data_IF_104716087625
#
_entry.id   IF_104716087625
#
_cell.length_a   1.000
_cell.length_b   1.000
_cell.length_c   1.000
_cell.angle_alpha   90.00
_cell.angle_beta   90.00
_cell.angle_gamma   90.00
#
_symmetry.space_group_name_H-M   'P 1'
#
loop_
_entity.id
_entity.type
_entity.pdbx_description
1 polymer ?
#
# COMPACT_ATOMS: atom_id res chain seq x y z
N UNK A 1 -7.48 0.34 20.10
CA UNK A 1 -6.32 -0.71 19.84
C UNK A 1 -6.06 0.04 18.15
N UNK A 2 -5.21 1.18 18.09
CA UNK A 2 -4.66 1.44 16.98
C UNK A 2 -3.50 0.46 15.90
N UNK A 3 -4.28 -0.20 15.48
CA UNK A 3 -3.25 -0.93 14.66
C UNK A 3 -2.43 -0.31 14.03
N UNK A 4 -0.64 -0.09 14.02
CA UNK A 4 -0.10 0.75 13.77
C UNK A 4 0.84 -0.09 13.00
N UNK A 5 0.92 0.01 11.73
CA UNK A 5 1.97 -0.65 10.53
C UNK A 5 2.98 0.62 10.04
N UNK A 6 4.07 -0.18 10.59
CA UNK A 6 5.05 1.04 9.98
C UNK A 6 6.22 0.58 9.22
N UNK A 7 6.79 1.10 7.76
CA UNK A 7 7.69 0.48 7.07
C UNK A 7 7.90 1.68 6.23
N UNK A 8 8.55 1.36 5.21
CA UNK A 8 9.24 2.04 3.84
C UNK A 8 8.35 1.60 2.74
N UNK A 9 7.63 2.55 2.01
CA UNK A 9 7.20 2.78 0.85
C UNK A 9 8.27 2.12 -0.56
N UNK A 10 7.59 1.18 -1.27
CA UNK A 10 9.06 0.57 -2.18
C UNK A 10 7.81 0.69 -2.92
N UNK A 11 7.88 1.86 -4.39
CA UNK A 11 7.29 1.53 -5.83
C UNK A 11 8.09 0.90 -6.35
N UNK A 12 7.75 -0.39 -7.46
CA UNK A 12 7.95 -0.60 -8.64
C UNK A 12 7.08 -0.41 -10.38
N UNK A 13 7.55 -0.63 -10.72
CA UNK A 13 6.60 -0.38 -12.06
C UNK A 13 5.32 -1.23 -12.05
N UNK A 14 5.32 -2.57 -11.26
CA UNK A 14 3.99 -3.55 -11.44
C UNK A 14 3.20 -2.89 -10.26
N UNK A 15 4.17 -2.53 -8.97
CA UNK A 15 3.01 -2.16 -7.65
C UNK A 15 3.52 -1.19 -6.86
N UNK A 16 2.60 -0.36 -5.73
CA UNK A 16 3.24 -0.32 -4.66
C UNK A 16 3.38 -1.40 -3.26
N UNK A 17 4.63 -1.10 -2.64
CA UNK A 17 4.80 -1.84 -1.30
C UNK A 17 4.74 -1.70 -0.21
N UNK A 18 4.46 -1.47 1.16
CA UNK A 18 5.70 -1.64 2.29
C UNK A 18 6.11 -2.77 2.75
N UNK A 19 7.50 -2.20 2.46
CA UNK A 19 8.25 -2.95 3.43
C UNK A 19 8.47 -2.75 4.99
N UNK A 20 8.34 -4.14 5.48
CA UNK A 20 8.35 -4.01 7.35
C UNK A 20 9.02 -5.21 7.64
N UNK A 21 9.93 -4.18 7.68
CA UNK A 21 11.38 -4.81 7.98
C UNK A 21 12.54 -5.83 7.32
N UNK A 22 11.66 -6.20 5.99
CA UNK A 22 12.32 -6.97 4.71
C UNK A 22 11.43 -7.56 4.55
N UNK A 23 9.82 -7.51 5.29
CA UNK A 23 8.69 -8.36 4.66
C UNK A 23 7.90 -7.43 3.83
N UNK A 24 7.63 -7.37 2.56
CA UNK A 24 7.13 -7.34 1.57
C UNK A 24 5.47 -7.33 1.79
N UNK A 25 4.60 -6.05 2.42
CA UNK A 25 3.60 -6.15 2.29
C UNK A 25 2.54 -5.57 0.86
N UNK A 26 1.40 -5.65 0.42
CA UNK A 26 0.86 -5.49 -0.41
C UNK A 26 0.01 -4.12 -0.05
N UNK A 27 -0.20 -3.12 -0.31
CA UNK A 27 -1.26 -2.32 0.06
C UNK A 27 -2.56 -2.23 -0.53
N UNK A 28 -3.55 -2.67 0.29
CA UNK A 28 -4.79 -2.35 -0.75
C UNK A 28 -5.32 -0.72 -0.56
N UNK A 29 -5.14 0.20 -1.20
CA UNK A 29 -5.97 1.53 -1.57
C UNK A 29 -6.87 1.71 -2.09
N UNK A 30 -7.74 2.53 -1.51
CA UNK A 30 -9.30 2.91 -1.79
C UNK A 30 -9.02 4.17 -3.01
N UNK A 31 -9.80 3.37 -3.89
CA UNK A 31 -9.64 4.03 -5.63
C UNK A 31 -9.86 5.37 -5.87
N UNK A 32 -10.97 5.31 -4.80
CA UNK A 32 -11.61 7.14 -4.44
C UNK A 32 -11.23 8.21 -3.83
N UNK A 33 -9.80 7.46 -3.25
CA UNK A 33 -9.27 8.53 -2.58
C UNK A 33 -7.27 8.68 -3.08
N UNK A 34 -7.15 7.56 -3.98
CA UNK A 34 -6.08 7.55 -4.17
C UNK A 34 -5.46 7.90 -5.93
N UNK A 35 -4.36 8.31 -5.90
CA UNK A 35 -4.14 8.58 -7.57
C UNK A 35 -2.17 8.24 -7.56
N UNK A 36 -2.61 7.73 -8.80
CA UNK A 36 -1.10 7.93 -9.19
C UNK A 36 -0.61 9.11 -10.23
N UNK A 37 0.53 9.44 -10.08
CA UNK A 37 1.08 10.48 -10.70
C UNK A 37 2.44 10.17 -11.42
N UNK A 38 2.15 9.77 -12.69
CA UNK A 38 3.20 9.52 -13.59
C UNK A 38 4.38 10.89 -14.07
N UNK A 39 3.98 11.85 -13.73
CA UNK A 39 5.13 12.58 -13.68
C UNK A 39 6.21 12.76 -12.93
N UNK A 40 5.50 12.45 -11.52
CA UNK A 40 6.57 12.38 -10.11
C UNK A 40 6.94 10.69 -9.85
N UNK A 41 6.36 9.80 -10.51
CA UNK A 41 6.14 8.57 -9.39
C UNK A 41 5.84 8.77 -8.60
N UNK A 42 4.85 9.44 -8.11
CA UNK A 42 4.30 9.39 -6.57
C UNK A 42 2.52 9.00 -6.47
N UNK A 43 2.22 8.74 -5.81
CA UNK A 43 1.25 8.20 -4.55
C UNK A 43 0.64 9.78 -4.04
N UNK A 44 -0.79 9.96 -4.99
CA UNK A 44 -1.34 11.54 -4.30
C UNK A 44 -2.67 10.72 -3.31
N UNK A 45 -2.42 10.76 -2.07
CA UNK A 45 -4.06 10.28 -1.25
C UNK A 45 -4.36 11.03 -0.82
N UNK A 46 -5.51 11.19 -1.06
CA UNK A 46 -6.76 12.26 0.08
C UNK A 46 -7.02 11.99 1.24
N UNK A 47 -6.94 12.63 2.19
CA UNK A 47 -7.25 12.61 3.46
C UNK A 47 -8.35 13.97 3.69
N UNK A 48 -9.49 13.78 4.13
CA UNK A 48 -10.66 14.96 4.70
C UNK A 48 -9.73 15.45 5.93
N UNK A 49 -9.42 15.24 6.39
CA UNK A 49 -8.08 15.61 7.66
C UNK A 49 -6.89 16.48 7.23
N UNK A 50 -6.08 15.87 6.30
CA UNK A 50 -4.68 16.58 6.43
C UNK A 50 -4.82 16.96 4.96
N UNK A 51 -5.88 17.07 3.75
CA UNK A 51 -5.95 17.31 2.32
C UNK A 51 -4.94 15.99 1.79
N UNK A 52 -4.17 17.11 0.78
CA UNK A 52 -3.80 16.00 -0.59
C UNK A 52 -2.35 15.67 0.33
N UNK A 53 -2.26 14.35 0.44
CA UNK A 53 -0.83 13.37 0.78
C UNK A 53 -0.01 12.94 -0.62
N UNK A 54 1.31 13.70 -0.56
CA UNK A 54 2.24 12.52 -1.27
C UNK A 54 3.22 11.58 -0.77
N UNK A 55 3.35 10.40 -1.32
CA UNK A 55 4.09 9.18 -0.86
C UNK A 55 5.10 8.96 -2.41
N UNK A 56 6.06 8.80 -1.87
CA UNK A 56 7.37 8.58 -2.68
C UNK A 56 8.12 7.98 -2.57
N UNK A 57 8.80 6.83 -3.25
CA UNK A 57 9.32 5.69 -3.19
C UNK A 57 10.65 5.69 -1.51
N UNK A 58 10.58 4.91 -0.84
CA UNK A 58 11.63 5.25 -0.15
C UNK A 58 11.35 6.26 1.60
N UNK A 59 10.36 6.65 1.32
CA UNK A 59 9.37 7.34 2.29
C UNK A 59 9.20 6.04 3.17
N UNK A 60 9.38 6.53 5.19
CA UNK A 60 9.01 5.71 5.70
C UNK A 60 7.37 6.40 5.51
N UNK A 61 6.62 5.73 6.24
CA UNK A 61 5.78 5.84 6.74
C UNK A 61 4.97 5.02 8.10
N UNK A 62 3.42 5.95 8.82
CA UNK A 62 2.80 5.05 9.30
C UNK A 62 1.61 5.08 9.59
N UNK A 63 0.80 3.95 8.86
CA UNK A 63 -0.46 3.53 8.96
C UNK A 63 -1.28 3.10 9.52
N UNK A 64 -2.50 4.41 10.21
CA UNK A 64 -3.18 3.70 10.71
C UNK A 64 -4.48 2.91 10.04
N UNK A 65 -4.89 1.64 11.13
CA UNK A 65 -6.03 1.03 10.24
C UNK A 65 -5.68 -0.75 10.87
N UNK A 66 -6.75 -1.03 10.64
CA UNK A 66 -6.71 -2.86 10.95
C UNK A 66 -6.26 -3.49 10.02
N UNK A 67 -4.49 -3.90 9.63
CA UNK A 67 -4.74 -5.25 8.51
C UNK A 67 -4.36 -6.30 8.95
N UNK A 68 -4.63 -7.37 8.38
CA UNK A 68 -3.87 -8.72 8.71
C UNK A 68 -2.72 -8.43 8.45
N UNK A 69 -1.24 -8.24 9.18
CA UNK A 69 -0.10 -8.09 8.28
C UNK A 69 0.12 -10.08 8.69
N UNK A 70 1.00 -10.55 7.96
CA UNK A 70 1.26 -12.04 8.03
C UNK A 70 1.31 -12.40 9.10
N UNK A 71 2.24 -11.68 10.05
CA UNK A 71 2.24 -12.23 11.67
C UNK A 71 0.86 -12.12 12.32
N UNK A 72 0.00 -11.31 11.78
CA UNK A 72 -1.66 -11.21 12.41
C UNK A 72 -2.64 -12.05 11.81
N UNK A 73 -2.38 -13.41 11.07
CA UNK A 73 -2.94 -13.78 10.07
C UNK A 73 -3.50 -13.59 8.72
N UNK A 74 -2.86 -12.71 8.22
CA UNK A 74 -2.75 -12.36 6.83
C UNK A 74 -2.19 -12.90 6.11
N UNK A 75 -2.14 -12.72 4.42
CA UNK A 75 -1.63 -13.03 3.36
C UNK A 75 -0.38 -12.22 3.27
N UNK A 76 0.37 -13.04 2.78
CA UNK A 76 1.78 -12.11 2.06
C UNK A 76 1.49 -11.29 0.76
N UNK A 77 2.42 -10.80 0.02
CA UNK A 77 1.97 -9.81 -1.27
C UNK A 77 1.52 -11.07 -2.41
N UNK A 78 2.44 -11.60 -2.87
CA UNK A 78 1.93 -12.57 -3.97
C UNK A 78 1.05 -13.39 -3.51
N UNK A 79 1.34 -13.88 -2.20
CA UNK A 79 -0.47 -14.85 -1.92
C UNK A 79 -1.76 -14.75 -1.72
N UNK A 80 -1.79 -12.53 -1.39
CA UNK A 80 -3.00 -11.85 -1.44
C UNK A 80 -3.40 -11.97 -3.22
N UNK A 81 -2.24 -11.71 -3.99
CA UNK A 81 -2.30 -11.21 -5.52
C UNK A 81 -3.15 -12.73 -6.37
N UNK A 82 -2.51 -13.81 -5.85
CA UNK A 82 -3.18 -15.02 -6.09
C UNK A 82 -4.38 -15.81 -5.85
N UNK A 83 -4.90 -14.97 -4.52
CA UNK A 83 -6.27 -15.57 -4.04
C UNK A 83 -7.78 -14.53 -4.52
N UNK A 84 -7.01 -13.24 -5.50
CA UNK A 84 -7.92 -12.06 -6.01
C UNK A 84 -8.54 -13.05 -7.44
N UNK A 85 -10.04 -13.08 -7.65
CA UNK A 85 -10.49 -14.02 -8.56
C UNK A 85 -10.62 -12.22 -9.23
N UNK A 86 -10.10 -12.07 -10.66
CA UNK A 86 -10.12 -10.93 -11.43
C UNK A 86 -11.10 -11.41 -12.66
N UNK A 87 -11.80 -10.02 -12.52
CA UNK A 87 -12.87 -10.03 -13.63
C UNK A 87 -12.40 -9.92 -14.78
N UNK A 88 -10.69 -8.96 -14.72
CA UNK A 88 -10.05 -9.35 -16.14
C UNK A 88 -8.83 -9.49 -15.25
N UNK A 89 -7.59 -10.38 -15.91
CA UNK A 89 -6.42 -10.02 -15.70
C UNK A 89 -5.31 -8.46 -15.88
N UNK A 90 -4.50 -8.14 -15.17
CA UNK A 90 -3.79 -6.98 -15.18
C UNK A 90 -2.64 -7.29 -16.75
N UNK A 91 -2.33 -6.42 -17.76
CA UNK A 91 -1.59 -7.28 -18.51
C UNK A 91 -0.12 -7.24 -17.92
#
# INVERSE_FOLDING_TARGET
MDALIQGTIRITDECVLLDERGELVLLVWPSDKTQWDDGSGTIQFFDPGFGLVTIADGQEVRLGGGGTSVAEGGLGAQEWVDSIVWIEEPP
#
